data_IF_345294622684
#
_entry.id   IF_345294622684
#
_cell.length_a   1.000
_cell.length_b   1.000
_cell.length_c   1.000
_cell.angle_alpha   90.00
_cell.angle_beta   90.00
_cell.angle_gamma   90.00
#
_symmetry.space_group_name_H-M   'P 1'
#
loop_
_entity.id
_entity.type
_entity.pdbx_description
1 polymer ?
#
# COMPACT_ATOMS: atom_id res chain seq x y z
N UNK A 1 11.56 9.09 -8.58
CA UNK A 1 11.21 9.66 -7.42
C UNK A 1 9.49 9.14 -7.22
N UNK A 2 9.10 8.76 -6.23
CA UNK A 2 7.52 8.89 -5.97
C UNK A 2 7.23 9.57 -4.68
N UNK A 3 5.94 9.95 -4.74
CA UNK A 3 5.54 11.41 -4.54
C UNK A 3 4.05 10.53 -3.93
N UNK A 4 3.75 10.37 -2.87
CA UNK A 4 2.60 9.54 -2.30
C UNK A 4 2.43 10.27 -0.76
N UNK A 5 1.02 9.42 -0.42
CA UNK A 5 0.73 9.33 1.15
C UNK A 5 2.10 8.87 1.96
N UNK A 6 2.32 9.21 2.74
CA UNK A 6 3.28 8.99 3.62
C UNK A 6 2.71 7.62 4.70
N UNK A 7 1.48 6.99 4.89
CA UNK A 7 0.79 6.15 5.48
C UNK A 7 1.04 4.92 4.48
N UNK A 8 0.86 5.49 2.93
CA UNK A 8 0.91 4.48 2.09
C UNK A 8 2.52 3.46 1.55
N UNK A 9 2.35 2.21 1.62
CA UNK A 9 3.52 2.05 0.83
C UNK A 9 4.26 2.63 -0.33
N UNK A 10 5.30 2.30 -0.34
CA UNK A 10 5.91 3.05 -1.54
C UNK A 10 5.53 2.16 -2.79
N UNK A 11 4.74 2.62 -4.20
CA UNK A 11 4.64 2.43 -5.44
C UNK A 11 6.01 2.74 -6.61
N UNK A 12 6.61 2.41 -6.29
CA UNK A 12 7.78 2.49 -7.56
C UNK A 12 7.43 2.54 -9.24
N UNK A 13 6.43 0.82 -9.24
CA UNK A 13 5.81 0.64 -10.47
C UNK A 13 5.09 1.18 -10.83
N UNK A 14 3.81 1.89 -10.46
CA UNK A 14 2.84 2.93 -10.88
C UNK A 14 2.81 4.23 -10.61
N UNK A 15 3.67 4.78 -9.55
CA UNK A 15 3.60 6.16 -9.70
C UNK A 15 5.10 6.90 -9.93
N UNK A 16 6.03 5.82 -10.32
CA UNK A 16 7.10 6.57 -10.07
C UNK A 16 7.66 7.81 -11.26
N UNK A 17 8.56 8.68 -10.60
CA UNK A 17 8.83 9.75 -11.69
C UNK A 17 9.99 9.43 -11.81
N UNK A 18 10.26 9.39 -13.15
CA UNK A 18 11.96 9.35 -13.60
C UNK A 18 12.84 10.75 -14.36
N UNK A 19 13.80 10.31 -13.67
CA UNK A 19 14.62 11.62 -13.36
C UNK A 19 15.81 11.42 -13.97
N UNK A 20 16.38 12.62 -15.19
CA UNK A 20 17.13 11.96 -16.07
C UNK A 20 18.88 13.09 -15.30
N UNK A 21 20.07 12.01 -15.38
CA UNK A 21 20.70 12.58 -14.81
C UNK A 21 21.40 14.06 -15.39
N UNK A 22 22.22 15.32 -14.84
CA UNK A 22 22.54 15.73 -15.28
C UNK A 22 22.31 17.20 -15.40
N UNK A 23 20.75 17.36 -15.33
CA UNK A 23 19.55 18.11 -15.02
C UNK A 23 19.12 18.74 -14.34
N UNK A 24 18.44 19.49 -14.14
CA UNK A 24 17.46 19.87 -12.41
C UNK A 24 16.11 19.81 -13.53
N UNK A 25 15.07 18.82 -12.78
CA UNK A 25 14.09 18.71 -12.59
C UNK A 25 13.11 19.57 -11.49
N UNK A 26 11.94 20.31 -11.88
CA UNK A 26 11.15 20.91 -10.85
C UNK A 26 9.96 20.60 -10.67
N UNK A 27 9.41 19.94 -9.54
CA UNK A 27 7.76 19.25 -9.25
C UNK A 27 7.06 20.33 -8.41
N UNK A 28 6.10 21.02 -8.85
CA UNK A 28 4.84 21.44 -7.96
C UNK A 28 3.95 20.48 -7.37
N UNK A 29 3.79 20.25 -6.57
CA UNK A 29 2.74 19.00 -6.12
C UNK A 29 1.38 20.10 -5.55
N UNK A 30 0.23 19.66 -5.70
CA UNK A 30 -0.68 19.77 -4.97
C UNK A 30 -1.42 18.97 -4.60
N UNK A 31 -1.83 19.02 -3.42
CA UNK A 31 -2.28 17.33 -2.90
C UNK A 31 -3.70 17.98 -2.70
N UNK A 32 -4.22 16.58 -3.16
CA UNK A 32 -6.35 17.03 -3.23
C UNK A 32 -6.30 15.41 -1.52
N UNK A 33 -7.30 15.86 -1.28
CA UNK A 33 -7.81 15.12 -0.13
C UNK A 33 -9.46 14.98 -0.41
N UNK A 34 -10.11 13.35 0.10
CA UNK A 34 -11.17 13.40 -0.01
C UNK A 34 -11.44 12.97 1.06
N UNK A 35 -12.98 12.95 2.01
CA UNK A 35 -13.06 12.68 3.54
C UNK A 35 -14.37 12.74 3.25
N UNK A 36 -14.73 11.29 3.83
CA UNK A 36 -16.35 11.09 3.76
C UNK A 36 -16.83 12.00 4.97
N UNK A 37 -18.45 11.84 5.05
CA UNK A 37 -19.02 12.58 5.67
C UNK A 37 -19.39 11.93 7.18
N UNK A 38 -19.38 12.62 8.74
CA UNK A 38 -19.02 11.51 9.45
C UNK A 38 -20.47 10.67 10.18
N UNK A 39 -21.43 11.37 9.38
CA UNK A 39 -22.48 10.34 9.42
C UNK A 39 -22.71 9.12 8.75
N UNK A 40 -21.95 9.08 7.62
CA UNK A 40 -21.62 8.39 7.42
C UNK A 40 -20.84 6.44 7.94
N UNK A 41 -20.15 7.03 9.20
CA UNK A 41 -19.79 6.17 10.13
C UNK A 41 -21.06 5.47 11.08
N UNK A 42 -21.89 5.94 10.57
CA UNK A 42 -23.27 5.29 11.19
C UNK A 42 -24.05 4.12 10.22
N UNK A 43 -23.90 4.34 8.93
CA UNK A 43 -24.32 2.80 7.94
C UNK A 43 -23.61 1.93 8.33
N UNK A 44 -24.49 0.80 8.26
CA UNK A 44 -23.89 -1.05 7.56
C UNK A 44 -22.49 -1.06 7.09
N UNK A 45 -21.75 -1.51 7.05
CA UNK A 45 -20.56 -1.90 6.27
C UNK A 45 -21.16 -2.29 4.60
N UNK A 46 -22.25 -2.87 4.90
CA UNK A 46 -22.76 -3.17 3.60
C UNK A 46 -23.71 -2.10 2.76
N UNK A 47 -23.28 -1.10 3.29
CA UNK A 47 -24.83 -0.17 2.64
C UNK A 47 -23.78 0.98 2.03
N UNK A 48 -22.93 1.42 3.29
CA UNK A 48 -21.98 2.81 2.84
C UNK A 48 -20.42 1.96 1.54
N UNK A 49 -20.48 0.82 1.66
CA UNK A 49 -19.37 0.11 1.03
C UNK A 49 -17.75 0.60 0.80
N UNK A 50 -17.27 1.37 2.03
CA UNK A 50 -16.09 1.91 2.32
C UNK A 50 -15.86 1.25 3.91
N UNK A 51 -14.46 1.11 3.54
CA UNK A 51 -14.14 0.63 5.67
C UNK A 51 -13.26 1.70 6.00
N UNK A 52 -13.42 2.06 7.51
CA UNK A 52 -12.28 3.11 7.81
C UNK A 52 -11.44 2.32 8.67
N UNK A 53 -10.39 3.56 8.83
CA UNK A 53 -9.01 2.87 9.12
C UNK A 53 -9.15 2.40 10.69
N UNK A 54 -10.69 2.55 11.56
CA UNK A 54 -10.84 1.91 12.66
C UNK A 54 -11.03 0.73 12.44
N UNK A 55 -11.84 0.40 11.24
CA UNK A 55 -12.78 -0.93 11.12
C UNK A 55 -11.72 -2.15 10.96
N UNK A 56 -10.77 -1.87 10.62
CA UNK A 56 -9.63 -2.98 9.57
C UNK A 56 -8.54 -2.75 10.34
N UNK A 57 -7.94 -4.00 11.00
CA UNK A 57 -6.75 -4.56 11.12
C UNK A 57 -5.74 -5.45 10.07
N UNK A 58 -4.75 -4.98 9.09
CA UNK A 58 -4.17 -5.39 8.24
C UNK A 58 -3.29 -5.90 8.93
N UNK A 59 -2.53 -7.10 8.44
CA UNK A 59 -1.67 -8.20 8.86
C UNK A 59 -0.17 -7.48 8.61
N UNK A 60 -0.09 -7.31 7.46
CA UNK A 60 1.45 -6.61 7.54
C UNK A 60 1.70 -5.03 7.59
N UNK A 61 1.01 -4.38 7.13
CA UNK A 61 0.55 -2.85 6.80
C UNK A 61 0.05 -2.05 8.18
N UNK A 62 0.63 -0.96 8.75
CA UNK A 62 0.19 -0.42 10.17
C UNK A 62 -1.27 -0.03 10.08
N UNK A 63 -1.74 0.99 8.74
CA UNK A 63 -2.57 2.31 8.51
C UNK A 63 -3.37 1.50 7.44
N UNK A 64 -4.77 1.29 7.49
CA UNK A 64 -5.50 0.98 6.40
C UNK A 64 -5.54 2.38 5.05
N UNK A 65 -5.44 1.97 4.30
CA UNK A 65 -5.15 2.61 3.06
C UNK A 65 -5.87 1.60 1.99
N UNK A 66 -6.56 1.96 0.65
CA UNK A 66 -7.17 1.47 -0.39
C UNK A 66 -5.44 0.65 -0.66
N UNK A 67 -4.34 1.26 -0.81
CA UNK A 67 -3.54 0.47 -1.17
C UNK A 67 -2.78 -0.31 -0.44
N UNK A 68 -2.38 -0.24 0.76
CA UNK A 68 -2.18 -0.76 1.64
C UNK A 68 -2.52 -2.27 1.96
N UNK A 69 -4.40 -2.23 1.73
CA UNK A 69 -5.16 -3.41 1.42
C UNK A 69 -4.75 -4.28 0.49
N UNK A 70 -4.67 -3.46 -0.84
CA UNK A 70 -4.55 -4.71 -1.56
C UNK A 70 -2.87 -4.88 -1.16
N UNK A 71 -2.22 -4.53 -1.08
CA UNK A 71 -0.63 -5.13 -0.88
C UNK A 71 -1.30 -5.94 0.40
N UNK A 72 -1.86 -5.80 1.23
CA UNK A 72 -1.99 -7.05 2.39
C UNK A 72 -2.52 -8.28 1.75
N UNK A 73 -3.45 -7.78 1.47
CA UNK A 73 -4.55 -9.06 0.32
C UNK A 73 -3.21 -9.55 -0.62
N UNK A 74 -2.41 -9.39 -1.87
CA UNK A 74 -1.74 -9.76 -2.28
C UNK A 74 -0.92 -10.53 -1.40
N UNK A 75 0.40 -9.93 -0.08
CA UNK A 75 0.75 -10.52 0.59
C UNK A 75 0.34 -11.94 1.24
N UNK A 76 -0.97 -11.99 1.76
CA UNK A 76 -1.89 -13.11 2.37
C UNK A 76 -1.76 -14.37 1.51
N UNK A 77 -2.22 -13.83 0.09
CA UNK A 77 -2.13 -14.92 -1.43
C UNK A 77 -1.02 -15.41 -1.26
N UNK A 78 -0.07 -14.84 -1.25
CA UNK A 78 1.39 -15.28 -1.82
C UNK A 78 1.89 -15.87 -0.44
N UNK A 79 1.67 -15.44 0.65
CA UNK A 79 2.10 -16.41 1.83
C UNK A 79 1.70 -18.04 1.15
N UNK A 80 -0.09 -17.86 1.50
CA UNK A 80 -0.73 -19.07 1.30
C UNK A 80 -0.44 -20.14 0.37
N UNK A 81 -0.07 -19.28 -0.96
CA UNK A 81 0.47 -20.23 -2.12
C UNK A 81 2.10 -21.09 -1.91
N UNK A 82 2.82 -19.57 -1.77
CA UNK A 82 4.21 -20.21 -1.89
C UNK A 82 5.31 -20.44 -0.83
N UNK A 83 4.11 -19.64 0.59
CA UNK A 83 5.16 -20.01 1.46
C UNK A 83 6.46 -18.90 2.19
N UNK A 84 6.01 -17.90 1.45
CA UNK A 84 7.31 -17.06 1.42
C UNK A 84 6.68 -15.62 0.95
N UNK A 85 7.29 -14.74 1.36
CA UNK A 85 6.81 -13.18 1.27
C UNK A 85 7.81 -12.09 0.13
N UNK A 86 7.36 -11.56 -0.70
CA UNK A 86 7.78 -10.65 -1.02
C UNK A 86 8.91 -9.85 -0.37
N UNK A 87 10.71 -9.28 -0.78
CA UNK A 87 10.95 -8.52 0.57
C UNK A 87 10.48 -7.29 0.72
N UNK A 88 9.73 -6.42 -0.27
CA UNK A 88 9.23 -4.94 0.42
C UNK A 88 8.07 -5.56 0.67
N UNK A 89 7.44 -6.16 1.50
CA UNK A 89 6.42 -6.56 2.09
C UNK A 89 7.23 -6.37 3.76
N UNK A 90 6.39 -6.06 4.35
CA UNK A 90 6.91 -5.83 5.61
C UNK A 90 6.81 -6.60 6.74
N UNK A 91 7.42 -7.53 7.28
CA UNK A 91 6.88 -8.90 7.78
C UNK A 91 7.92 -8.90 9.62
N UNK A 92 7.02 -9.68 10.05
CA UNK A 92 8.02 -10.26 11.44
C UNK A 92 9.35 -10.68 11.49
N UNK A 93 10.08 -11.33 12.40
CA UNK A 93 11.84 -11.94 11.49
C UNK A 93 11.18 -13.53 11.69
N UNK A 94 9.55 -14.30 11.39
CA UNK A 94 8.94 -15.27 11.54
C UNK A 94 8.83 -15.70 10.22
N UNK A 95 8.81 -14.73 9.19
CA UNK A 95 8.54 -14.96 7.55
C UNK A 95 9.59 -15.22 6.80
N UNK A 96 9.39 -16.04 6.18
CA UNK A 96 10.96 -16.35 4.85
C UNK A 96 10.71 -15.61 3.75
N UNK A 97 11.14 -14.93 3.41
CA UNK A 97 11.21 -13.84 2.31
C UNK A 97 11.98 -14.24 0.89
N UNK A 98 11.45 -14.00 0.02
CA UNK A 98 11.67 -14.52 -1.75
C UNK A 98 13.09 -14.27 -1.58
N UNK A 99 14.48 -14.97 -1.22
CA UNK A 99 15.58 -14.50 -1.55
C UNK A 99 16.55 -14.40 -2.81
N UNK A 100 15.09 -14.75 -3.98
CA UNK A 100 15.60 -14.24 -5.06
C UNK A 100 14.81 -14.02 -5.99
N UNK A 101 14.84 -13.56 -6.74
CA UNK A 101 14.56 -13.32 -8.36
C UNK A 101 14.55 -13.61 -9.03
N UNK A 102 13.69 -15.11 -9.36
CA UNK A 102 13.93 -15.67 -10.79
C UNK A 102 13.48 -14.41 -11.80
N UNK A 103 14.40 -14.01 -12.16
CA UNK A 103 13.98 -13.61 -13.44
C UNK A 103 14.20 -14.66 -14.44
N UNK A 104 13.02 -15.25 -15.13
CA UNK A 104 13.13 -16.00 -16.16
C UNK A 104 13.88 -15.59 -17.49
#
# INVERSE_FOLDING_TARGET
VSIHNPVEAPDMEGNGLVLTAGGESSYTVKPFQTESLENLKNLKLKDRRCQYYEDIHLRFFRNYTQWNCHLDCLANLTLDKCNCLPPYVPGKKQFHYLLKYKVF
#
